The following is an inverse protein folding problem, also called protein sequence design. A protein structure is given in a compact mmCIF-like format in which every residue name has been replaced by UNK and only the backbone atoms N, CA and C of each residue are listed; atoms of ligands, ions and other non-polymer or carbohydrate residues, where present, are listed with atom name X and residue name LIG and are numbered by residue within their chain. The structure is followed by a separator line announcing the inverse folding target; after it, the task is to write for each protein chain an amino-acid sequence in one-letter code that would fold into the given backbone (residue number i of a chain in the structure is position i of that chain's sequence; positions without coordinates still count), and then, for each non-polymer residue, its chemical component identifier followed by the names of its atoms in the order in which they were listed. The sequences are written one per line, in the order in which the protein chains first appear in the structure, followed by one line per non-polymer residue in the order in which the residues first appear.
data_IF_847222142340
#
_entry.id   IF_847222142340
#
_cell.length_a   1.000
_cell.length_b   1.000
_cell.length_c   1.000
_cell.angle_alpha   90.00
_cell.angle_beta   90.00
_cell.angle_gamma   90.00
#
_symmetry.space_group_name_H-M   'P 1'
#
loop_
_entity.id
_entity.type
_entity.pdbx_description
1 polymer ?
#
# COMPACT_ATOMS: atom_id res chain seq x y z
N UNK A 1 0.60 -23.64 7.84
CA UNK A 1 -0.45 -22.52 8.49
C UNK A 1 -1.26 -22.37 9.34
N UNK A 2 -1.18 -21.56 10.12
CA UNK A 2 -2.42 -21.51 11.43
C UNK A 2 -3.73 -21.48 10.67
N UNK A 3 -4.69 -22.30 10.82
CA UNK A 3 -6.10 -22.14 9.97
C UNK A 3 -7.14 -21.11 11.04
N UNK A 4 -7.19 -19.82 10.51
CA UNK A 4 -8.19 -18.74 11.25
C UNK A 4 -9.48 -19.43 11.47
N UNK A 5 -9.88 -20.17 10.69
CA UNK A 5 -11.93 -20.78 11.46
C UNK A 5 -11.21 -21.18 12.92
N UNK A 6 -10.24 -21.99 13.27
CA UNK A 6 -10.26 -21.99 14.65
C UNK A 6 -10.81 -20.62 15.78
N UNK A 7 -10.02 -19.86 15.25
CA UNK A 7 -10.15 -18.52 16.27
C UNK A 7 -11.41 -17.50 15.69
N UNK A 8 -12.14 -18.08 14.93
CA UNK A 8 -12.98 -16.69 14.30
C UNK A 8 -14.29 -17.32 15.20
N UNK A 9 -14.84 -18.18 15.69
CA UNK A 9 -15.93 -18.34 16.64
C UNK A 9 -15.03 -17.67 18.10
N UNK A 10 -14.24 -17.31 18.30
CA UNK A 10 -13.73 -16.86 19.70
C UNK A 10 -13.44 -14.93 19.72
N UNK A 11 -13.28 -14.48 18.68
CA UNK A 11 -13.06 -13.49 18.54
C UNK A 11 -14.00 -12.46 17.27
N UNK A 12 -14.02 -11.17 17.45
CA UNK A 12 -15.12 -10.24 16.58
C UNK A 12 -14.44 -9.95 15.19
N UNK A 13 -13.07 -10.34 15.08
CA UNK A 13 -11.60 -9.94 14.05
C UNK A 13 -12.98 -10.65 12.85
N UNK A 14 -12.76 -9.75 11.88
CA UNK A 14 -12.41 -10.84 10.56
C UNK A 14 -10.80 -11.40 10.25
N UNK A 15 -10.42 -12.72 10.13
CA UNK A 15 -9.24 -13.06 10.01
C UNK A 15 -9.34 -13.88 9.25
N UNK A 16 -8.64 -13.42 8.00
CA UNK A 16 -8.58 -13.97 6.62
C UNK A 16 -7.09 -14.52 6.80
N UNK A 17 -7.18 -15.93 5.89
CA UNK A 17 -6.02 -16.63 5.59
C UNK A 17 -4.26 -15.36 4.88
N UNK A 18 -3.73 -15.75 5.20
CA UNK A 18 -2.35 -15.18 4.69
C UNK A 18 -0.63 -15.76 4.57
N UNK A 19 -0.41 -15.75 3.81
CA UNK A 19 1.32 -16.78 3.42
C UNK A 19 1.92 -15.45 2.84
N UNK A 20 3.40 -15.47 3.92
CA UNK A 20 4.67 -14.50 2.81
C UNK A 20 5.26 -16.06 2.28
N UNK A 21 5.58 -15.69 0.72
CA UNK A 21 6.50 -16.85 -0.08
C UNK A 21 7.68 -16.19 0.20
N UNK A 22 8.60 -16.95 0.68
CA UNK A 22 9.70 -16.30 1.48
C UNK A 22 11.06 -16.45 0.57
N UNK A 23 10.98 -17.90 0.14
CA UNK A 23 12.24 -19.34 -0.08
C UNK A 23 12.53 -18.53 -1.31
N UNK A 24 13.51 -18.84 -1.86
CA UNK A 24 14.22 -18.48 -2.98
C UNK A 24 14.00 -17.11 -3.90
N UNK A 25 13.54 -16.04 -3.21
CA UNK A 25 13.22 -15.34 -3.42
C UNK A 25 12.90 -13.90 -2.87
N UNK A 26 13.02 -12.83 -3.62
CA UNK A 26 11.96 -11.10 -2.77
C UNK A 26 10.76 -11.98 -2.01
N UNK A 27 10.31 -11.22 -0.90
CA UNK A 27 9.06 -11.77 -0.43
C UNK A 27 8.02 -11.37 -0.93
N UNK A 28 6.72 -12.06 -0.69
CA UNK A 28 5.30 -11.50 -1.33
C UNK A 28 4.20 -11.93 -0.56
N UNK A 29 3.50 -10.94 0.06
CA UNK A 29 2.56 -11.56 0.66
C UNK A 29 1.07 -12.29 -0.41
N UNK A 30 0.77 -13.14 -0.34
CA UNK A 30 -0.26 -14.25 -0.44
C UNK A 30 -1.58 -13.83 0.19
N UNK A 31 -2.25 -13.25 -0.25
CA UNK A 31 -3.00 -12.95 0.78
C UNK A 31 -4.78 -13.76 0.21
N UNK A 32 -5.33 -14.53 0.94
CA UNK A 32 -6.48 -15.05 1.29
C UNK A 32 -6.33 -16.60 -0.16
N UNK A 33 -5.30 -16.99 0.33
CA UNK A 33 -5.05 -18.40 -0.15
C UNK A 33 -5.81 -19.54 -0.05
N UNK A 34 -6.39 -19.93 -1.24
CA UNK A 34 -7.24 -21.06 -1.91
C UNK A 34 -6.30 -22.69 -1.54
N UNK A 35 -4.80 -21.74 -1.85
CA UNK A 35 -4.15 -23.51 -2.26
C UNK A 35 -2.82 -23.17 -2.34
N UNK A 36 -1.83 -23.90 -1.67
CA UNK A 36 -0.21 -23.54 -1.23
C UNK A 36 0.35 -23.25 -2.79
N UNK A 37 1.14 -22.20 -2.84
CA UNK A 37 2.01 -21.37 -4.08
C UNK A 37 3.21 -21.89 -3.52
N UNK A 38 4.19 -22.55 -4.56
CA UNK A 38 5.71 -23.12 -4.35
C UNK A 38 6.02 -21.55 -4.36
N UNK A 39 7.63 -21.69 -3.43
CA UNK A 39 8.41 -20.41 -3.66
C UNK A 39 9.33 -20.15 -5.02
N UNK A 40 9.10 -20.45 -6.07
CA UNK A 40 9.63 -20.27 -7.17
C UNK A 40 10.47 -19.15 -7.18
N UNK A 41 11.83 -19.46 -7.68
CA UNK A 41 13.05 -18.47 -7.75
C UNK A 41 12.64 -17.77 -8.67
N UNK A 42 11.46 -17.99 -9.87
CA UNK A 42 10.97 -17.11 -10.59
C UNK A 42 9.91 -16.51 -10.00
N UNK A 43 10.02 -15.06 -9.73
CA UNK A 43 8.82 -14.47 -9.50
C UNK A 43 7.71 -14.39 -9.98
N UNK A 44 7.66 -14.03 -11.54
CA UNK A 44 6.92 -14.16 -11.58
C UNK A 44 5.88 -15.32 -12.63
N UNK A 45 6.17 -16.95 -11.68
CA UNK A 45 5.75 -17.82 -11.87
C UNK A 45 4.96 -17.90 -10.82
N UNK A 46 5.76 -17.71 -9.34
CA UNK A 46 4.75 -17.10 -7.95
C UNK A 46 3.37 -16.52 -8.28
N UNK A 47 3.85 -15.23 -8.93
CA UNK A 47 2.64 -14.41 -9.08
C UNK A 47 1.40 -15.03 -9.63
N UNK A 48 1.96 -15.73 -10.91
CA UNK A 48 0.99 -16.65 -11.87
C UNK A 48 0.09 -17.33 -10.81
N UNK A 49 0.72 -18.53 -10.92
CA UNK A 49 0.03 -19.10 -9.41
C UNK A 49 -0.64 -18.54 -8.48
N UNK A 50 0.09 -17.49 -8.24
CA UNK A 50 -1.28 -16.68 -7.05
C UNK A 50 -2.86 -15.97 -7.69
N UNK A 51 -2.28 -15.97 -9.09
CA UNK A 51 -3.58 -14.96 -10.04
C UNK A 51 -4.17 -16.26 -10.93
N UNK A 52 -4.05 -17.50 -10.16
CA UNK A 52 -5.09 -18.52 -10.63
C UNK A 52 -6.16 -19.08 -9.56
N UNK A 53 -6.10 -18.17 -8.45
CA UNK A 53 -6.84 -17.98 -7.38
C UNK A 53 -8.29 -16.74 -7.40
N UNK A 54 -8.81 -16.66 -7.81
CA UNK A 54 -9.67 -15.34 -7.86
C UNK A 54 -9.78 -14.51 -6.58
N UNK A 55 -9.84 -15.58 -5.42
CA UNK A 55 -10.09 -14.92 -4.61
C UNK A 55 -8.70 -14.39 -3.70
N UNK A 56 -7.98 -14.81 -4.13
CA UNK A 56 -6.61 -14.20 -3.67
C UNK A 56 -6.04 -12.91 -4.42
N UNK A 57 -4.56 -12.02 -3.83
CA UNK A 57 -4.10 -11.21 -4.18
C UNK A 57 -2.44 -11.33 -3.73
N UNK A 58 -1.42 -10.85 -4.48
CA UNK A 58 -0.24 -10.53 -4.50
C UNK A 58 -0.15 -9.35 -3.76
N UNK A 59 1.11 -8.96 -3.08
CA UNK A 59 1.74 -7.35 -2.43
C UNK A 59 3.51 -8.37 -2.52
N UNK A 60 3.93 -6.86 -3.24
CA UNK A 60 5.20 -7.11 -3.33
C UNK A 60 5.64 -6.94 -2.29
N UNK A 61 6.87 -7.54 -0.96
CA UNK A 61 6.63 -6.96 0.73
C UNK A 61 7.96 -6.07 0.43
N UNK A 62 7.94 -5.16 1.67
CA UNK A 62 9.26 -4.44 2.11
C UNK A 62 10.28 -4.29 0.78
N UNK A 63 9.95 -3.61 -0.29
CA UNK A 63 11.13 -3.33 -1.17
C UNK A 63 12.24 -2.76 -1.21
N UNK A 64 12.49 -2.07 0.08
CA UNK A 64 13.29 -1.19 0.46
C UNK A 64 14.28 -2.11 2.18
N UNK A 65 13.91 -3.74 2.52
CA UNK A 65 14.36 -4.50 3.28
C UNK A 65 16.07 -4.76 2.68
N UNK A 66 17.03 -4.10 3.79
CA UNK A 66 18.41 -4.36 3.48
C UNK A 66 19.35 -3.56 2.23
N UNK A 67 18.60 -2.29 2.30
CA UNK A 67 18.81 -1.24 1.27
C UNK A 67 19.78 -0.50 1.76
N UNK A 68 21.02 0.05 1.61
CA UNK A 68 21.06 0.30 -0.03
C UNK A 68 21.45 -0.72 -0.42
N UNK A 69 21.90 -1.91 0.17
CA UNK A 69 22.86 -2.59 -0.74
C UNK A 69 21.97 -3.45 -1.80
N UNK A 70 22.47 -3.23 -3.45
CA UNK A 70 21.24 -3.37 -4.19
C UNK A 70 21.18 -4.91 -4.13
N UNK A 71 20.07 -5.01 -4.62
CA UNK A 71 19.21 -6.24 -5.28
C UNK A 71 19.19 -7.36 -4.91
N UNK A 72 19.08 -6.36 -3.07
CA UNK A 72 18.90 -7.74 -1.91
C UNK A 72 17.63 -8.27 -1.63
N UNK A 73 16.51 -7.71 -2.04
CA UNK A 73 15.59 -7.60 -2.15
C UNK A 73 14.47 -7.60 -3.87
N UNK A 74 13.76 -6.40 -3.77
CA UNK A 74 13.39 -6.04 -4.94
C UNK A 74 14.43 -5.13 -5.76
N UNK A 75 14.24 -4.72 -6.91
CA UNK A 75 15.29 -3.63 -7.94
C UNK A 75 14.37 -2.85 -8.19
N UNK A 76 13.87 -1.71 -8.62
CA UNK A 76 13.26 -1.23 -9.48
C UNK A 76 12.65 -1.75 -11.09
N UNK A 77 13.44 -2.60 -11.41
CA UNK A 77 13.44 -2.84 -12.76
C UNK A 77 12.91 -4.31 -12.64
N UNK A 78 12.94 -4.88 -11.50
CA UNK A 78 12.41 -6.23 -11.26
C UNK A 78 11.21 -6.20 -11.03
N UNK A 79 10.60 -5.07 -10.23
CA UNK A 79 9.26 -4.91 -10.26
C UNK A 79 8.45 -4.48 -11.00
N UNK A 80 9.04 -3.53 -11.80
CA UNK A 80 8.54 -3.23 -13.03
C UNK A 80 8.28 -4.10 -14.27
N UNK A 81 8.98 -5.15 -14.13
CA UNK A 81 8.58 -5.98 -15.62
C UNK A 81 7.73 -7.27 -14.44
N UNK A 82 7.83 -7.57 -13.68
CA UNK A 82 6.92 -8.50 -12.89
C UNK A 82 5.21 -7.90 -13.13
N UNK A 83 4.25 -8.86 -13.17
CA UNK A 83 2.95 -8.59 -13.65
C UNK A 83 1.83 -9.62 -12.55
N UNK A 84 1.03 -9.09 -12.68
CA UNK A 84 -0.17 -9.61 -12.21
C UNK A 84 -0.39 -9.56 -10.02
N UNK A 85 0.54 -8.41 -9.44
CA UNK A 85 0.18 -7.87 -8.34
C UNK A 85 -0.18 -6.93 -8.06
N UNK A 86 -1.50 -6.87 -6.91
CA UNK A 86 -1.66 -5.98 -6.76
C UNK A 86 -1.65 -4.71 -5.92
N UNK A 87 -0.05 -4.58 -5.67
CA UNK A 87 0.63 -3.63 -4.27
C UNK A 87 1.58 -3.90 -3.95
N UNK A 88 2.47 -2.74 -3.61
CA UNK A 88 3.44 -3.22 -2.76
C UNK A 88 3.37 -2.68 -1.20
N UNK A 89 4.18 -2.72 -0.66
CA UNK A 89 4.52 -2.84 0.92
C UNK A 89 5.53 -1.34 0.54
N UNK A 90 4.69 0.07 1.18
CA UNK A 90 5.13 1.58 0.92
C UNK A 90 5.97 1.40 2.04
N UNK A 91 5.37 1.32 3.66
CA UNK A 91 5.94 1.14 5.00
C UNK A 91 5.91 0.01 5.73
N UNK A 92 6.79 -0.56 5.91
CA UNK A 92 7.07 -1.86 6.78
C UNK A 92 7.59 -1.31 8.26
N UNK A 93 6.70 -1.70 9.54
CA UNK A 93 7.11 -1.46 10.76
C UNK A 93 7.77 -1.78 11.14
N UNK A 94 8.27 -3.69 11.04
CA UNK A 94 9.43 -3.98 11.75
C UNK A 94 10.70 -3.66 11.30
N UNK A 95 10.97 -3.42 10.24
CA UNK A 95 12.29 -2.51 9.55
C UNK A 95 12.22 -1.27 10.10
N UNK A 96 11.89 -0.75 11.18
CA UNK A 96 12.21 0.49 11.93
C UNK A 96 13.55 0.18 12.75
N UNK A 97 13.45 -1.24 13.09
CA UNK A 97 15.05 -1.71 13.76
C UNK A 97 15.16 -2.85 13.62
N UNK A 98 15.16 -2.92 11.96
CA UNK A 98 15.71 -3.77 10.99
C UNK A 98 16.54 -3.18 10.50
N UNK A 99 17.80 -3.70 9.38
CA UNK A 99 18.18 -3.00 8.31
C UNK A 99 17.27 -2.71 6.94
N UNK A 100 17.73 -1.43 6.56
CA UNK A 100 16.92 -1.19 5.12
C UNK A 100 16.39 0.00 5.92
N UNK A 101 15.73 0.38 4.52
CA UNK A 101 14.41 1.75 4.82
C UNK A 101 12.76 1.02 5.45
N UNK A 102 12.18 1.35 6.24
CA UNK A 102 10.69 0.98 6.73
C UNK A 102 10.33 1.66 5.18
N UNK A 103 10.12 2.96 4.83
CA UNK A 103 9.80 3.85 3.87
C UNK A 103 10.25 3.36 2.48
N UNK A 104 9.38 3.31 1.37
CA UNK A 104 9.25 2.84 0.09
C UNK A 104 8.53 3.53 -0.82
N UNK A 105 7.86 5.21 -0.34
CA UNK A 105 6.94 5.40 -1.34
C UNK A 105 7.87 6.17 -2.48
N UNK A 106 9.27 6.57 -2.45
CA UNK A 106 9.87 6.61 -3.74
C UNK A 106 9.81 5.69 -4.79
N UNK A 107 9.74 4.43 -4.32
CA UNK A 107 10.01 3.22 -5.15
C UNK A 107 8.37 2.96 -5.52
N UNK A 108 7.37 3.34 -5.10
CA UNK A 108 6.19 3.34 -5.50
C UNK A 108 6.11 4.49 -6.20
N UNK A 109 6.54 5.70 -5.84
CA UNK A 109 6.45 6.49 -6.96
C UNK A 109 7.36 6.68 -8.43
N UNK A 110 7.90 5.94 -8.32
CA UNK A 110 8.29 5.42 -9.86
C UNK A 110 7.84 4.58 -10.74
N UNK A 111 7.04 3.69 -9.84
CA UNK A 111 6.70 2.46 -10.68
C UNK A 111 4.96 3.29 -11.14
N UNK A 112 4.37 3.96 -10.78
CA UNK A 112 3.36 4.71 -10.66
C UNK A 112 3.67 5.67 -12.26
N UNK A 113 4.69 6.42 -11.99
CA UNK A 113 4.96 7.20 -12.69
C UNK A 113 5.64 6.29 -14.40
N UNK A 114 6.23 5.09 -14.62
CA UNK A 114 5.95 4.51 -15.42
C UNK A 114 5.02 3.82 -15.53
N UNK A 115 3.69 4.03 -15.25
CA UNK A 115 2.81 3.95 -16.19
C UNK A 115 1.94 2.56 -14.99
N UNK A 116 2.62 1.98 -13.87
CA UNK A 116 1.88 0.80 -13.42
C UNK A 116 0.70 1.39 -12.54
N UNK A 117 -0.49 1.20 -12.54
CA UNK A 117 -1.71 0.74 -11.47
C UNK A 117 -1.49 0.27 -10.05
N UNK A 118 -0.93 0.31 -9.28
CA UNK A 118 -0.40 -0.69 -8.27
C UNK A 118 -0.95 0.08 -6.66
N UNK A 119 -1.74 -0.24 -5.85
CA UNK A 119 -1.73 -0.18 -4.45
C UNK A 119 -0.24 0.01 -3.93
N UNK A 120 -0.32 1.15 -2.92
CA UNK A 120 0.66 1.04 -1.51
C UNK A 120 0.11 0.72 -0.56
N UNK A 121 0.53 -0.53 0.53
CA UNK A 121 0.01 -0.84 1.55
C UNK A 121 0.82 -0.66 3.06
N UNK A 122 1.00 -0.22 3.71
CA UNK A 122 1.33 -0.01 5.14
C UNK A 122 1.44 -1.46 6.01
N UNK A 123 2.28 -2.39 6.79
CA UNK A 123 1.90 -2.84 7.45
C UNK A 123 3.41 -3.47 8.24
N UNK A 124 2.59 -4.08 9.79
CA UNK A 124 3.72 -4.15 10.41
C UNK A 124 4.82 -5.03 10.50
N UNK A 125 4.41 -6.06 9.62
CA UNK A 125 5.01 -7.33 9.66
C UNK A 125 5.37 -8.43 11.00
N UNK A 126 5.08 -8.43 11.98
CA UNK A 126 4.54 -8.48 13.21
C UNK A 126 5.92 -9.95 13.71
N UNK A 127 6.59 -10.13 14.35
CA UNK A 127 7.81 -10.80 14.96
C UNK A 127 7.28 -11.32 16.45
N UNK A 128 7.65 -10.40 16.80
CA UNK A 128 7.21 -10.28 18.12
C UNK A 128 5.76 -9.14 18.76
N UNK A 129 5.46 -8.82 19.86
CA UNK A 129 4.22 -8.30 20.34
C UNK A 129 4.95 -7.06 20.09
N UNK A 130 5.88 -6.17 19.96
CA UNK A 130 6.39 -5.16 20.03
C UNK A 130 6.53 -4.88 18.55
N UNK A 131 5.88 -5.46 17.78
CA UNK A 131 6.15 -4.93 16.72
C UNK A 131 4.59 -5.18 16.37
N UNK A 132 3.43 -4.89 16.50
CA UNK A 132 1.82 -4.92 16.26
C UNK A 132 1.65 -3.23 16.72
N UNK A 133 1.24 -3.05 15.55
CA UNK A 133 0.44 -1.46 15.77
C UNK A 133 0.95 -0.10 15.19
N UNK A 134 2.16 -0.79 14.97
CA UNK A 134 3.07 0.17 13.78
C UNK A 134 2.89 0.40 12.41
N UNK A 135 2.10 -0.15 11.51
CA UNK A 135 1.02 0.53 10.58
C UNK A 135 -0.01 -0.55 9.83
N UNK A 136 -0.40 0.15 9.28
CA UNK A 136 -2.05 -0.69 9.04
C UNK A 136 -2.49 0.00 7.84
N UNK A 137 -3.75 -0.70 7.66
CA UNK A 137 -4.70 -0.15 6.19
C UNK A 137 -5.92 0.13 7.13
N UNK A 138 -6.44 1.70 6.46
CA UNK A 138 -7.57 1.99 6.88
C UNK A 138 -8.81 1.46 5.98
N UNK A 139 -9.15 0.58 6.05
CA UNK A 139 -9.68 0.15 4.76
C UNK A 139 -11.92 0.84 4.79
N UNK A 140 -12.45 1.52 3.38
CA UNK A 140 -13.90 1.71 3.45
C UNK A 140 -14.33 0.67 2.64
N UNK A 141 -15.41 0.07 3.19
CA UNK A 141 -16.07 -1.03 2.56
C UNK A 141 -17.28 -1.04 3.68
N UNK A 142 -18.35 -1.48 2.72
CA UNK A 142 -19.68 -1.80 3.60
C UNK A 142 -20.14 -2.43 5.02
N UNK A 143 -18.72 -3.44 5.11
CA UNK A 143 -19.64 -4.07 6.39
C UNK A 143 -17.70 -4.52 6.78
N UNK A 144 -17.58 -5.24 8.25
CA UNK A 144 -16.17 -5.74 8.36
C UNK A 144 -15.39 -7.26 8.24
N UNK A 145 -16.17 -7.51 7.64
CA UNK A 145 -16.30 -9.01 6.96
C UNK A 145 -15.15 -9.26 6.39
N UNK A 146 -14.60 -10.56 6.03
CA UNK A 146 -13.60 -10.48 4.79
C UNK A 146 -13.99 -10.20 3.33
N UNK A 147 -15.21 -10.37 2.91
CA UNK A 147 -15.28 -10.63 1.38
C UNK A 147 -15.38 -9.17 1.44
N UNK A 148 -16.11 -8.30 2.19
CA UNK A 148 -16.17 -6.48 2.05
C UNK A 148 -14.51 -5.97 2.14
N UNK A 149 -13.75 -6.42 3.14
CA UNK A 149 -12.45 -6.33 3.07
C UNK A 149 -11.99 -6.27 1.83
N UNK A 150 -11.20 -7.43 1.66
CA UNK A 150 -10.81 -7.74 0.20
C UNK A 150 -11.55 -7.38 -0.77
N UNK A 151 -12.73 -7.09 -1.09
CA UNK A 151 -13.39 -6.32 -2.28
C UNK A 151 -12.85 -5.00 -2.17
N UNK A 152 -13.04 -4.06 -1.05
CA UNK A 152 -12.44 -3.16 -0.66
C UNK A 152 -10.75 -3.31 -1.19
N UNK A 153 -9.76 -3.50 -0.49
CA UNK A 153 -8.71 -3.53 -0.77
C UNK A 153 -8.13 -3.77 -2.58
N UNK A 154 -9.50 -4.53 -3.10
CA UNK A 154 -8.80 -4.69 -4.73
C UNK A 154 -8.98 -3.37 -5.70
N UNK A 155 -9.96 -2.76 -5.03
CA UNK A 155 -10.53 -1.92 -5.40
C UNK A 155 -9.62 -0.20 -5.18
N UNK A 156 -9.02 -0.62 -4.52
CA UNK A 156 -8.05 0.82 -3.87
C UNK A 156 -8.97 1.14 -2.66
N UNK A 157 -9.94 1.32 -2.11
CA UNK A 157 -10.80 1.65 -1.29
C UNK A 157 -9.74 1.85 0.46
N UNK A 158 -9.00 2.28 0.01
CA UNK A 158 -8.09 2.02 1.34
C UNK A 158 -7.01 3.34 1.86
N UNK A 159 -6.28 3.74 2.47
CA UNK A 159 -5.07 4.30 3.08
C UNK A 159 -4.46 3.39 4.41
N UNK A 160 -3.14 3.73 3.66
CA UNK A 160 -1.80 3.14 4.72
C UNK A 160 -1.43 4.60 6.07
N UNK A 161 -1.60 3.55 7.37
CA UNK A 161 -1.23 4.79 8.03
C UNK A 161 -0.49 4.37 9.24
N UNK A 162 0.27 5.43 10.08
CA UNK A 162 0.86 4.72 11.06
C UNK A 162 0.47 5.56 11.99
N UNK A 163 -0.58 6.36 12.24
CA UNK A 163 -1.51 7.12 13.37
C UNK A 163 -2.82 8.61 12.57
N UNK A 164 -2.20 8.32 11.43
CA UNK A 164 -3.62 9.82 10.98
C UNK A 164 -4.44 9.31 11.18
N UNK A 165 -5.34 9.76 11.08
CA UNK A 165 -6.87 9.44 10.43
C UNK A 165 -7.82 10.50 9.53
N UNK A 166 -7.76 10.16 8.00
CA UNK A 166 -8.58 10.23 7.15
C UNK A 166 -9.97 10.16 7.41
N UNK A 167 -10.46 11.31 7.74
CA UNK A 167 -12.10 11.25 8.03
C UNK A 167 -12.71 11.22 6.64
N UNK A 168 -12.65 11.68 5.05
CA UNK A 168 -13.04 11.90 3.70
C UNK A 168 -11.87 12.13 2.94
N UNK A 169 -11.90 11.50 1.80
CA UNK A 169 -11.20 11.88 0.54
C UNK A 169 -12.73 11.99 -0.19
N UNK A 170 -12.79 13.54 -0.73
CA UNK A 170 -13.51 13.98 -2.16
C UNK A 170 -12.90 14.59 -3.45
N UNK A 171 -13.39 13.54 -4.09
CA UNK A 171 -12.81 14.06 -5.54
C UNK A 171 -14.35 14.16 -6.38
N UNK A 172 -13.85 15.76 -7.00
CA UNK A 172 -15.47 16.32 -7.67
C UNK A 172 -14.58 17.67 -8.35
N UNK A 173 -15.04 16.56 -9.89
CA UNK A 173 -14.46 17.46 -11.13
C UNK A 173 -13.34 17.52 -11.47
N UNK A 174 -12.42 18.83 -10.78
CA UNK A 174 -10.91 19.18 -11.11
C UNK A 174 -10.46 19.13 -10.17
N UNK A 175 -10.81 18.80 -8.84
CA UNK A 175 -10.45 18.85 -7.43
C UNK A 175 -10.70 17.63 -6.90
N UNK A 176 -9.42 17.39 -5.46
CA UNK A 176 -9.37 16.42 -5.09
C UNK A 176 -8.93 17.41 -3.53
N UNK A 177 -9.87 16.82 -2.16
CA UNK A 177 -10.25 17.32 -1.03
C UNK A 177 -9.86 16.24 -0.14
N UNK A 178 -9.36 16.25 1.03
CA UNK A 178 -9.02 16.00 1.79
C UNK A 178 -8.98 16.42 3.43
N UNK A 179 -10.03 15.61 4.25
CA UNK A 179 -10.59 15.73 5.88
C UNK A 179 -9.42 15.15 6.65
N UNK A 180 -8.57 15.01 7.36
CA UNK A 180 -8.03 14.60 8.90
C UNK A 180 -8.53 15.21 10.04
N UNK A 181 -8.77 14.23 11.05
CA UNK A 181 -8.84 14.40 12.69
C UNK A 181 -7.76 15.00 13.14
N UNK A 182 -6.07 14.99 12.58
CA UNK A 182 -5.27 14.91 13.55
C UNK A 182 -3.67 15.16 12.64
N UNK A 183 -3.90 15.43 11.43
CA UNK A 183 -2.59 16.31 10.53
C UNK A 183 -2.86 17.28 10.96
N UNK A 184 -1.20 17.44 11.34
CA UNK A 184 -0.26 18.47 10.83
C UNK A 184 -0.03 19.40 9.93
N UNK A 185 0.29 18.90 8.93
CA UNK A 185 0.71 19.01 7.23
C UNK A 185 0.31 17.86 6.49
N UNK A 186 -0.81 18.32 5.47
CA UNK A 186 -0.35 18.02 4.17
C UNK A 186 -0.07 17.65 2.76
N UNK A 187 0.21 17.24 2.43
CA UNK A 187 0.89 17.14 0.75
C UNK A 187 0.29 16.61 -0.13
N UNK A 188 -0.16 16.93 -1.94
CA UNK A 188 -0.85 16.12 -2.97
C UNK A 188 1.22 15.84 -3.80
N UNK A 189 1.17 14.93 -4.05
CA UNK A 189 2.30 14.39 -4.62
C UNK A 189 1.67 13.73 -6.03
N UNK A 190 2.48 14.08 -6.88
CA UNK A 190 1.91 13.49 -8.30
C UNK A 190 3.10 13.37 -9.08
N UNK A 191 3.19 13.00 -10.34
CA UNK A 191 4.52 11.83 -10.76
C UNK A 191 5.77 12.22 -10.94
N UNK A 192 6.56 11.19 -10.23
CA UNK A 192 7.93 11.27 -9.68
C UNK A 192 8.53 11.63 -8.41
N UNK A 193 6.97 11.76 -7.66
CA UNK A 193 6.94 12.06 -6.60
C UNK A 193 6.78 13.78 -6.00
N UNK A 194 6.50 14.26 -7.71
CA UNK A 194 6.94 16.27 -7.15
C UNK A 194 5.82 16.54 -6.39
N UNK A 195 6.26 17.03 -5.20
CA UNK A 195 4.72 17.58 -4.05
C UNK A 195 4.49 18.79 -4.90
N UNK A 196 3.35 18.98 -5.24
CA UNK A 196 2.54 19.87 -5.95
C UNK A 196 2.11 21.05 -4.89
N UNK A 197 1.35 20.68 -3.65
CA UNK A 197 1.03 21.33 -2.45
C UNK A 197 1.45 21.15 -1.55
N UNK A 198 1.82 22.07 -0.42
CA UNK A 198 2.02 21.42 0.99
C UNK A 198 1.49 22.56 2.20
N UNK A 199 0.51 22.34 2.64
CA UNK A 199 -0.38 23.29 3.79
C UNK A 199 -0.22 22.47 5.34
N UNK A 200 0.08 22.95 5.93
CA UNK A 200 0.08 23.03 7.88
C UNK A 200 -1.60 23.33 7.59
N UNK A 201 -2.21 21.86 7.68
CA UNK A 201 -3.90 22.14 7.97
C UNK A 201 -4.30 20.66 8.17
N UNK A 202 -5.42 20.72 8.92
CA UNK A 202 -5.83 19.39 9.25
C UNK A 202 -6.91 18.52 7.61
N UNK A 203 -7.47 19.67 7.29
CA UNK A 203 -7.81 19.75 5.71
C UNK A 203 -7.29 20.49 4.85
N UNK A 204 -7.11 20.05 3.32
CA UNK A 204 -6.32 20.61 2.00
C UNK A 204 -7.35 19.95 1.17
N UNK A 205 -6.81 20.81 0.28
CA UNK A 205 -7.42 20.39 -1.65
C UNK A 205 -6.25 20.73 -2.54
N UNK A 206 -6.71 20.17 -3.61
CA UNK A 206 -5.89 20.56 -5.13
C UNK A 206 -6.96 20.67 -5.83
N UNK A 207 -6.41 21.81 -6.77
CA UNK A 207 -7.23 21.71 -7.94
C UNK A 207 -6.28 21.95 -9.02
N UNK A 208 -6.87 20.60 -10.20
CA UNK A 208 -5.88 20.58 -11.07
C UNK A 208 -5.85 21.37 -12.22
N UNK A 209 -4.78 21.49 -13.00
CA UNK A 209 -5.07 22.86 -13.87
C UNK A 209 -6.10 22.58 -15.20
N UNK A 210 -5.98 23.70 -15.17
CA UNK A 210 -7.49 24.19 -16.25
C UNK A 210 -7.24 23.49 -17.69
N UNK A 211 -5.49 23.71 -18.17
CA UNK A 211 -5.42 23.17 -19.16
C UNK A 211 -5.78 21.42 -19.29
N UNK A 212 -6.06 20.99 -20.10
CA UNK A 212 -6.21 18.84 -19.82
C UNK A 212 -4.74 19.27 -20.44
N UNK A 213 -3.68 19.07 -21.11
CA UNK A 213 -2.35 18.37 -21.43
C UNK A 213 -1.73 18.68 -20.07
N UNK A 214 -1.87 19.73 -19.18
CA UNK A 214 -1.13 19.84 -17.89
C UNK A 214 -1.18 18.89 -17.11
N UNK A 215 -2.87 18.88 -16.63
CA UNK A 215 -3.87 18.19 -15.77
C UNK A 215 -3.31 16.45 -15.89
N UNK A 216 -3.14 15.89 -17.16
CA UNK A 216 -3.03 14.71 -18.06
C UNK A 216 -1.19 14.23 -17.58
N UNK A 217 -0.64 15.76 -17.43
CA UNK A 217 1.20 15.34 -17.33
C UNK A 217 1.85 15.39 -15.71
N UNK A 218 0.41 15.30 -14.93
CA UNK A 218 0.58 14.83 -13.29
C UNK A 218 0.04 13.45 -13.56
N UNK A 219 -0.17 13.10 -14.19
CA UNK A 219 -0.85 11.07 -13.96
C UNK A 219 -1.18 10.78 -12.77
N UNK A 220 -1.17 11.51 -11.84
CA UNK A 220 -1.94 10.96 -10.26
C UNK A 220 -1.76 11.59 -9.31
N UNK A 221 -2.66 11.86 -8.80
CA UNK A 221 -2.36 12.52 -6.95
C UNK A 221 -2.91 11.81 -6.41
N UNK A 222 -1.45 11.66 -5.26
CA UNK A 222 -1.56 10.58 -4.06
C UNK A 222 -1.79 11.77 -2.86
N UNK A 223 -1.48 11.76 -1.88
CA UNK A 223 -1.83 12.57 -0.54
C UNK A 223 -1.12 11.80 0.80
N UNK A 224 -0.27 12.58 1.12
CA UNK A 224 0.72 12.44 2.17
C UNK A 224 -0.29 13.13 3.50
N UNK A 225 -0.69 12.80 4.59
CA UNK A 225 -1.17 13.61 5.82
C UNK A 225 -0.37 13.46 7.06
N UNK A 226 0.90 14.22 7.53
CA UNK A 226 1.67 14.09 8.54
C UNK A 226 1.03 14.50 9.56
N UNK A 227 0.87 13.52 10.96
CA UNK A 227 0.65 14.06 12.09
C UNK A 227 1.93 14.35 13.05
N UNK A 228 1.62 13.70 14.57
CA UNK A 228 2.64 14.30 15.32
C UNK A 228 4.07 13.19 15.35
N UNK A 229 4.67 13.43 15.60
CA UNK A 229 5.56 12.33 16.02
C UNK A 229 5.87 11.67 14.12
N UNK A 230 5.70 10.46 14.43
CA UNK A 230 6.05 9.43 13.03
C UNK A 230 4.89 9.08 12.77
N UNK A 231 3.80 10.18 12.66
CA UNK A 231 2.41 9.36 12.39
C UNK A 231 2.56 9.99 11.16
N UNK A 232 1.97 9.54 9.77
CA UNK A 232 1.65 9.32 8.35
C UNK A 232 0.45 8.78 8.44
N UNK A 233 -0.06 9.37 7.15
CA UNK A 233 -0.96 8.53 6.76
C UNK A 233 -0.70 8.58 4.66
N UNK A 234 -0.53 7.68 4.22
CA UNK A 234 -1.05 7.56 2.30
C UNK A 234 -2.18 7.21 1.94
N UNK A 235 -2.50 7.90 1.43
CA UNK A 235 -4.10 8.02 0.36
C UNK A 235 -3.35 6.66 -0.63
N UNK A 236 -4.36 5.88 -1.30
CA UNK A 236 -4.06 5.60 -3.12
C UNK A 236 -4.51 6.57 -3.93
N UNK A 237 -3.53 6.37 -4.73
CA UNK A 237 -3.36 7.16 -5.97
C UNK A 237 -4.94 7.03 -6.87
N UNK A 238 -4.77 8.71 -6.82
CA UNK A 238 -6.54 8.93 -7.62
C UNK A 238 -5.57 9.07 -9.25
N UNK A 239 -5.90 8.14 -10.36
CA UNK A 239 -5.09 8.28 -11.59
C UNK A 239 -6.32 9.64 -12.11
N UNK A 240 -5.51 10.43 -12.89
CA UNK A 240 -5.84 11.36 -14.12
C UNK A 240 -6.08 11.26 -15.70
N UNK A 241 -7.19 10.64 -16.07
CA UNK A 241 -7.87 10.58 -17.23
C UNK A 241 -7.04 11.86 -18.27
#
# INVERSE_FOLDING_TARGET
MVNPDAYRSITKMALMPGVEITANGPHILHVNPQSIVSPHEDRQKVLDEVGLQPESFAVLNHPNWLAPLPDLHFSDDHMRRLTGYLGIEIYNGVIERLSGCALATDRWDRLLSNGLRVWGFGHDDSHTAEDVGLSWVMVQGPDSDADSILSALRAGRFYSSTGVNITSIQVKENRVAVYTSNATRIRFITKWGVIQKSIGSQVADYILPDDPKQARALKYIRIECYGVGSDVAWTQPIWIE
#
